data_IF_213131660912
#
_entry.id   IF_213131660912
#
_cell.length_a   1.000
_cell.length_b   1.000
_cell.length_c   1.000
_cell.angle_alpha   90.00
_cell.angle_beta   90.00
_cell.angle_gamma   90.00
#
_symmetry.space_group_name_H-M   'P 1'
#
loop_
_entity.id
_entity.type
_entity.pdbx_description
1 polymer ?
#
# COMPACT_ATOMS: atom_id res chain seq x y z
N UNK A 1 13.61 -23.44 -28.73
CA UNK A 1 14.58 -22.18 -28.85
C UNK A 1 15.99 -22.09 -28.48
N UNK A 2 16.33 -21.11 -29.36
CA UNK A 2 17.83 -20.94 -29.11
C UNK A 2 18.04 -20.27 -27.81
N UNK A 3 19.54 -20.72 -27.68
CA UNK A 3 19.31 -20.10 -25.83
C UNK A 3 19.60 -18.57 -25.67
N UNK A 4 19.71 -17.46 -26.22
CA UNK A 4 19.64 -16.39 -26.05
C UNK A 4 18.01 -15.66 -25.57
N UNK A 5 17.16 -16.59 -26.83
CA UNK A 5 15.73 -16.15 -26.64
C UNK A 5 15.06 -16.94 -25.35
N UNK A 6 15.81 -17.87 -24.70
CA UNK A 6 15.40 -18.24 -23.49
C UNK A 6 16.06 -17.95 -22.03
N UNK A 7 17.34 -17.25 -22.36
CA UNK A 7 17.74 -16.21 -21.27
C UNK A 7 17.22 -14.78 -21.18
N UNK A 8 16.06 -14.19 -22.52
CA UNK A 8 15.39 -13.43 -22.11
C UNK A 8 14.53 -13.46 -22.11
N UNK A 9 13.68 -14.72 -22.29
CA UNK A 9 12.58 -15.12 -21.53
C UNK A 9 12.37 -15.29 -19.56
N UNK A 10 13.64 -15.66 -19.08
CA UNK A 10 14.27 -15.96 -17.86
C UNK A 10 14.37 -14.78 -17.14
N UNK A 11 14.43 -13.82 -18.21
CA UNK A 11 15.13 -12.02 -17.59
C UNK A 11 13.82 -11.34 -17.29
N UNK A 12 12.93 -11.68 -18.00
CA UNK A 12 12.08 -11.00 -17.85
C UNK A 12 10.89 -11.89 -17.06
N UNK A 13 11.13 -13.15 -16.64
CA UNK A 13 10.48 -13.81 -15.67
C UNK A 13 11.31 -13.20 -14.16
N UNK A 14 12.61 -13.45 -13.85
CA UNK A 14 12.92 -13.13 -12.91
C UNK A 14 13.27 -11.85 -12.07
N UNK A 15 12.93 -10.63 -13.06
CA UNK A 15 12.81 -8.98 -13.57
C UNK A 15 12.39 -8.54 -11.56
N UNK A 16 11.57 -8.79 -11.46
CA UNK A 16 10.32 -8.67 -9.84
C UNK A 16 11.08 -9.62 -8.46
N UNK A 17 12.53 -10.87 -8.56
CA UNK A 17 12.96 -10.61 -7.69
C UNK A 17 13.77 -9.99 -7.30
N UNK A 18 14.79 -10.65 -6.21
CA UNK A 18 16.30 -9.58 -6.18
C UNK A 18 17.47 -9.47 -7.53
N UNK A 19 17.81 -8.24 -7.17
CA UNK A 19 18.65 -8.22 -8.55
C UNK A 19 19.69 -8.83 -8.91
N UNK A 20 20.07 -9.01 -7.27
CA UNK A 20 21.43 -10.20 -7.49
C UNK A 20 21.20 -11.71 -7.18
N UNK A 21 19.93 -12.30 -6.64
CA UNK A 21 19.74 -13.33 -7.44
C UNK A 21 19.33 -13.51 -8.59
N UNK A 22 18.76 -12.59 -9.42
CA UNK A 22 17.89 -12.86 -10.89
C UNK A 22 19.40 -12.43 -11.40
N UNK A 23 20.47 -11.93 -11.23
CA UNK A 23 21.57 -11.61 -11.74
C UNK A 23 22.62 -13.14 -12.19
N UNK A 24 22.73 -13.76 -10.85
CA UNK A 24 23.36 -14.78 -10.56
C UNK A 24 22.68 -15.98 -11.22
N UNK A 25 21.24 -16.12 -11.06
CA UNK A 25 20.31 -17.15 -11.74
C UNK A 25 20.67 -16.89 -13.47
N UNK A 26 20.59 -15.95 -13.89
CA UNK A 26 21.35 -15.87 -15.59
C UNK A 26 22.20 -16.28 -15.79
N UNK A 27 23.20 -15.79 -15.07
CA UNK A 27 24.71 -16.20 -15.21
C UNK A 27 24.98 -17.58 -15.14
N UNK A 28 24.27 -18.25 -14.26
CA UNK A 28 24.78 -19.36 -13.91
C UNK A 28 23.73 -20.62 -15.08
N UNK A 29 22.76 -20.01 -15.67
CA UNK A 29 21.64 -20.96 -16.34
C UNK A 29 22.17 -20.45 -17.72
N UNK A 30 23.18 -19.82 -17.60
CA UNK A 30 23.65 -19.30 -19.75
C UNK A 30 24.82 -20.42 -19.32
N UNK A 31 25.43 -20.45 -18.57
CA UNK A 31 26.77 -21.45 -18.05
C UNK A 31 26.69 -22.73 -18.16
N UNK A 32 25.75 -23.49 -17.60
CA UNK A 32 25.38 -24.42 -17.85
C UNK A 32 24.61 -24.70 -19.29
N UNK A 33 23.48 -24.03 -20.16
CA UNK A 33 22.95 -24.20 -21.39
C UNK A 33 24.42 -23.98 -22.03
N UNK A 34 25.20 -23.27 -22.17
CA UNK A 34 26.34 -23.15 -23.18
C UNK A 34 27.39 -24.40 -23.03
N UNK A 35 27.66 -24.89 -21.55
CA UNK A 35 28.36 -26.01 -21.72
C UNK A 35 27.15 -27.12 -22.17
N UNK A 36 25.84 -27.73 -21.82
CA UNK A 36 25.44 -28.34 -22.47
C UNK A 36 25.47 -28.31 -24.04
N UNK A 37 25.42 -27.39 -24.43
CA UNK A 37 25.14 -27.06 -26.04
C UNK A 37 26.66 -27.86 -26.82
N UNK A 38 27.61 -27.06 -26.00
CA UNK A 38 28.79 -27.18 -26.30
C UNK A 38 28.96 -28.91 -26.01
N UNK A 39 28.44 -29.89 -25.10
CA UNK A 39 28.56 -31.62 -25.30
C UNK A 39 28.13 -32.20 -25.76
N UNK A 40 26.58 -31.55 -26.55
CA UNK A 40 26.25 -31.70 -27.70
C UNK A 40 26.72 -31.93 -29.06
N UNK A 41 27.71 -30.50 -29.40
CA UNK A 41 28.01 -30.46 -30.61
C UNK A 41 29.14 -31.95 -30.43
N UNK A 42 29.52 -31.93 -29.60
CA UNK A 42 30.89 -32.75 -29.15
C UNK A 42 29.85 -34.31 -29.63
N UNK A 43 29.10 -34.75 -29.81
CA UNK A 43 28.20 -35.40 -30.02
C UNK A 43 27.78 -35.51 -31.55
N UNK A 44 28.42 -34.17 -32.30
CA UNK A 44 27.86 -34.32 -33.84
C UNK A 44 26.76 -33.96 -34.10
N UNK A 45 26.13 -33.14 -33.06
CA UNK A 45 24.81 -32.50 -33.16
C UNK A 45 25.15 -31.05 -33.92
N UNK A 46 24.27 -30.30 -35.22
CA UNK A 46 24.56 -28.77 -35.47
C UNK A 46 24.33 -27.99 -34.33
N UNK A 47 25.17 -26.95 -34.30
CA UNK A 47 25.17 -26.10 -33.41
C UNK A 47 23.84 -25.35 -32.87
N UNK A 48 22.94 -25.41 -34.02
CA UNK A 48 21.60 -24.46 -33.48
C UNK A 48 20.60 -25.52 -33.28
N UNK A 49 21.05 -26.91 -33.44
CA UNK A 49 20.06 -28.53 -32.97
C UNK A 49 20.53 -28.59 -31.55
N UNK A 50 21.88 -28.12 -31.11
CA UNK A 50 22.22 -28.48 -29.98
C UNK A 50 22.20 -27.55 -28.63
N UNK A 51 21.68 -26.75 -29.48
CA UNK A 51 21.24 -25.19 -28.33
C UNK A 51 19.80 -25.58 -28.32
N UNK A 52 18.76 -26.24 -29.14
CA UNK A 52 17.15 -26.40 -28.94
C UNK A 52 17.06 -27.27 -27.96
N UNK A 53 17.97 -28.54 -27.97
CA UNK A 53 18.14 -29.57 -27.49
C UNK A 53 18.44 -29.17 -25.98
N UNK A 54 19.52 -28.31 -25.84
CA UNK A 54 20.27 -28.30 -24.29
C UNK A 54 18.58 -27.59 -23.77
N UNK A 55 18.29 -26.36 -24.53
CA UNK A 55 17.41 -25.82 -23.39
C UNK A 55 15.85 -26.88 -23.47
N UNK A 56 15.77 -27.94 -24.50
CA UNK A 56 14.55 -28.42 -24.48
C UNK A 56 15.10 -29.90 -22.75
N UNK A 57 16.02 -30.16 -22.52
CA UNK A 57 16.65 -30.70 -21.25
C UNK A 57 16.34 -30.23 -19.92
N UNK A 58 16.89 -29.03 -20.32
CA UNK A 58 17.20 -27.59 -18.86
C UNK A 58 15.50 -27.52 -18.14
N UNK A 59 14.51 -27.20 -19.42
CA UNK A 59 13.22 -27.75 -19.00
C UNK A 59 12.83 -25.86 -19.26
N UNK A 60 11.28 -26.05 -18.93
CA UNK A 60 10.51 -24.42 -19.12
C UNK A 60 11.13 -23.71 -17.82
N UNK A 61 11.00 -22.03 -18.49
CA UNK A 61 11.32 -20.93 -17.39
C UNK A 61 10.44 -20.78 -16.00
N UNK A 62 9.36 -21.31 -16.22
CA UNK A 62 8.42 -21.98 -15.45
C UNK A 62 8.42 -23.08 -13.98
N UNK A 63 9.71 -23.79 -14.51
CA UNK A 63 10.04 -24.20 -13.50
C UNK A 63 11.27 -23.90 -12.58
N UNK A 64 12.06 -22.93 -13.21
CA UNK A 64 12.57 -22.55 -12.48
C UNK A 64 12.79 -21.35 -11.68
N UNK A 65 11.97 -20.41 -12.49
CA UNK A 65 11.54 -19.45 -11.65
C UNK A 65 11.04 -19.72 -9.76
N UNK A 66 10.51 -20.46 -9.55
CA UNK A 66 9.68 -20.79 -7.83
C UNK A 66 10.66 -20.78 -6.89
N UNK A 67 12.36 -20.78 -7.43
CA UNK A 67 13.53 -20.75 -6.59
C UNK A 67 13.46 -19.41 -6.19
N UNK A 68 12.84 -18.05 -7.24
CA UNK A 68 13.57 -16.87 -6.71
C UNK A 68 12.37 -16.28 -5.89
N UNK A 69 11.30 -17.14 -5.03
CA UNK A 69 10.17 -16.60 -4.78
C UNK A 69 10.24 -17.00 -3.65
N UNK A 70 10.31 -16.37 -2.81
CA UNK A 70 10.24 -16.37 -1.08
C UNK A 70 9.13 -16.77 -0.86
N UNK A 71 8.86 -18.08 -0.17
CA UNK A 71 7.54 -18.57 -0.12
C UNK A 71 7.10 -18.02 1.19
N UNK A 72 5.90 -17.71 1.43
CA UNK A 72 4.86 -17.08 2.84
C UNK A 72 5.71 -17.88 4.36
N UNK A 73 5.94 -19.15 4.02
CA UNK A 73 6.44 -19.67 5.39
C UNK A 73 7.75 -19.03 5.75
N UNK A 74 8.20 -18.69 4.73
CA UNK A 74 9.90 -17.85 4.94
C UNK A 74 9.42 -16.76 5.25
N UNK A 75 8.26 -15.69 5.71
CA UNK A 75 7.90 -14.40 6.00
C UNK A 75 8.05 -14.41 7.49
N UNK A 76 7.76 -15.83 8.31
CA UNK A 76 8.01 -15.81 9.79
C UNK A 76 9.71 -15.99 10.42
N UNK A 77 10.31 -16.11 9.26
CA UNK A 77 11.62 -15.79 9.04
C UNK A 77 12.78 -14.75 9.21
N UNK A 78 12.25 -13.71 8.61
CA UNK A 78 12.43 -12.34 8.61
C UNK A 78 13.07 -11.76 9.84
N UNK A 79 14.36 -11.04 9.71
CA UNK A 79 14.88 -10.88 10.68
C UNK A 79 13.48 -9.28 10.92
N UNK A 80 13.68 -8.34 12.03
CA UNK A 80 12.71 -7.65 12.54
C UNK A 80 13.15 -5.94 11.42
N UNK A 81 14.31 -5.93 11.17
CA UNK A 81 15.13 -4.84 10.53
C UNK A 81 14.51 -5.34 9.05
N UNK A 82 13.92 -6.10 8.25
CA UNK A 82 13.29 -6.06 7.04
C UNK A 82 12.46 -5.36 7.25
N UNK A 83 11.54 -5.05 8.30
CA UNK A 83 10.04 -4.58 8.34
C UNK A 83 10.22 -3.33 8.53
N UNK A 84 11.39 -2.65 9.01
CA UNK A 84 11.55 -1.23 9.08
C UNK A 84 10.93 -0.65 8.19
N UNK A 85 11.55 -0.69 7.34
CA UNK A 85 11.23 0.09 5.83
C UNK A 85 10.03 -0.36 5.48
N UNK A 86 9.53 -0.93 5.20
CA UNK A 86 8.16 -1.80 5.19
C UNK A 86 7.29 -0.71 5.68
N UNK A 87 7.33 -0.99 7.52
CA UNK A 87 6.29 -0.21 8.20
C UNK A 87 6.68 1.75 8.41
N UNK A 88 7.78 1.65 8.36
CA UNK A 88 7.50 3.38 7.94
C UNK A 88 7.54 3.90 7.04
N UNK A 89 7.21 3.14 5.55
CA UNK A 89 6.75 3.75 4.60
C UNK A 89 5.02 3.73 4.78
N UNK A 90 4.69 2.52 5.30
CA UNK A 90 2.96 2.51 5.31
C UNK A 90 2.69 3.31 6.17
N UNK A 91 3.13 3.76 7.50
CA UNK A 91 3.18 4.85 8.06
C UNK A 91 2.77 6.50 8.13
N UNK A 92 4.07 6.44 7.06
CA UNK A 92 4.39 7.65 6.28
C UNK A 92 2.90 7.74 5.01
N UNK A 93 2.64 6.90 4.94
CA UNK A 93 1.22 6.71 3.06
C UNK A 93 -0.17 7.05 4.50
N UNK A 94 -0.17 6.09 5.61
CA UNK A 94 -1.36 6.66 6.60
C UNK A 94 -1.61 7.90 7.35
N UNK A 95 -0.32 8.37 7.45
CA UNK A 95 -0.24 9.56 8.40
C UNK A 95 -0.67 10.97 6.94
N UNK A 96 -0.40 10.68 5.93
CA UNK A 96 -0.24 11.43 4.75
C UNK A 96 -1.78 11.24 4.59
N UNK A 97 -2.20 10.21 4.41
CA UNK A 97 -3.85 9.87 4.60
C UNK A 97 -4.64 10.85 5.22
N UNK A 98 -4.41 10.45 6.39
CA UNK A 98 -4.91 11.11 7.59
C UNK A 98 -4.76 12.61 7.43
N UNK A 99 -3.73 13.26 6.86
CA UNK A 99 -3.37 14.72 6.47
C UNK A 99 -4.55 15.38 5.52
N UNK A 100 -4.36 14.66 4.08
CA UNK A 100 -5.15 14.86 3.36
C UNK A 100 -6.86 14.75 3.57
N UNK A 101 -7.12 14.13 4.45
CA UNK A 101 -8.20 13.83 4.94
C UNK A 101 -9.11 15.05 5.84
N UNK A 102 -7.86 15.92 6.63
CA UNK A 102 -8.14 16.61 6.95
C UNK A 102 -8.50 18.16 6.01
N UNK A 103 -7.32 17.89 5.05
CA UNK A 103 -8.01 18.93 3.83
C UNK A 103 -9.13 18.80 3.55
N UNK A 104 -9.52 17.92 3.11
CA UNK A 104 -11.16 17.34 2.85
C UNK A 104 -12.22 17.63 3.84
N UNK A 105 -12.12 17.45 5.14
CA UNK A 105 -12.72 18.06 6.16
C UNK A 105 -12.72 19.40 6.34
N UNK A 106 -11.68 19.96 5.85
CA UNK A 106 -11.86 21.56 5.81
C UNK A 106 -12.16 22.26 5.02
N UNK A 107 -12.60 21.69 3.47
CA UNK A 107 -13.34 21.94 2.51
C UNK A 107 -15.16 21.14 2.91
N UNK A 108 -15.17 20.67 3.57
CA UNK A 108 -16.34 20.06 3.54
C UNK A 108 -17.54 21.14 4.93
N UNK A 109 -16.75 21.58 5.79
CA UNK A 109 -16.77 22.75 6.98
C UNK A 109 -16.82 24.00 6.05
N UNK A 110 -15.83 24.44 4.97
CA UNK A 110 -16.50 25.52 4.34
C UNK A 110 -18.16 25.41 3.54
N UNK A 111 -18.10 24.12 2.37
CA UNK A 111 -19.13 24.26 1.98
C UNK A 111 -20.15 23.69 2.58
N UNK A 112 -20.30 23.21 3.52
CA UNK A 112 -21.86 22.47 4.08
C UNK A 112 -21.79 23.47 5.81
N UNK A 113 -20.52 23.61 6.34
CA UNK A 113 -20.67 24.79 7.56
C UNK A 113 -20.03 23.33 9.21
N UNK A 114 -19.43 24.07 9.65
CA UNK A 114 -18.74 23.13 10.66
C UNK A 114 -19.54 22.02 11.57
N UNK A 115 -21.49 22.30 11.76
CA UNK A 115 -21.91 21.50 12.04
C UNK A 115 -21.95 19.79 11.40
N UNK A 116 -21.39 19.50 10.24
CA UNK A 116 -21.63 18.88 9.24
C UNK A 116 -20.44 18.68 9.55
N UNK A 117 -19.47 18.53 9.42
CA UNK A 117 -17.92 18.51 9.69
C UNK A 117 -18.00 17.84 11.93
N UNK A 118 -18.19 17.99 12.44
CA UNK A 118 -17.99 18.13 13.80
C UNK A 118 -19.15 18.32 14.54
N UNK A 119 -20.48 18.76 14.39
CA UNK A 119 -21.25 19.06 15.15
C UNK A 119 -21.83 17.91 15.82
N UNK A 120 -22.36 18.27 17.28
CA UNK A 120 -22.80 16.63 18.20
C UNK A 120 -23.95 16.06 17.53
N UNK A 121 -24.00 14.87 18.30
CA UNK A 121 -24.79 14.23 18.22
C UNK A 121 -26.37 14.65 18.69
N UNK A 122 -27.09 14.28 18.51
CA UNK A 122 -28.78 15.03 19.42
C UNK A 122 -28.77 14.54 20.74
N UNK A 123 -29.13 15.11 21.63
CA UNK A 123 -28.84 14.77 23.04
C UNK A 123 -27.36 15.31 23.74
N UNK A 124 -27.02 15.73 23.05
CA UNK A 124 -25.50 16.58 23.84
C UNK A 124 -26.23 17.63 23.94
N UNK A 125 -25.72 18.02 25.75
CA UNK A 125 -25.49 19.16 26.41
C UNK A 125 -24.85 19.56 26.65
N UNK A 126 -23.74 20.96 26.87
CA UNK A 126 -23.06 21.61 27.36
C UNK A 126 -23.48 22.10 28.79
N UNK A 127 -22.69 22.29 29.88
CA UNK A 127 -22.79 23.08 31.15
C UNK A 127 -22.70 24.85 30.73
N UNK A 128 -23.04 25.49 31.37
CA UNK A 128 -23.49 26.72 31.15
C UNK A 128 -21.69 27.20 30.99
N UNK A 129 -20.80 26.61 32.05
CA UNK A 129 -19.41 26.86 31.97
C UNK A 129 -18.73 26.17 31.08
N UNK A 130 -19.17 25.37 30.54
CA UNK A 130 -18.15 25.09 29.29
C UNK A 130 -18.57 25.60 28.08
N UNK A 131 -20.28 26.11 27.53
CA UNK A 131 -20.54 27.07 26.89
C UNK A 131 -19.57 28.47 26.84
N UNK A 132 -19.75 29.43 27.97
CA UNK A 132 -19.01 30.84 28.02
C UNK A 132 -17.76 30.18 27.76
N UNK A 133 -16.72 29.09 27.81
CA UNK A 133 -15.64 28.74 27.02
C UNK A 133 -15.49 28.98 25.73
N UNK A 134 -16.46 28.00 25.08
CA UNK A 134 -16.47 27.83 23.47
C UNK A 134 -16.80 28.85 22.74
N UNK A 135 -17.82 29.70 23.42
CA UNK A 135 -18.55 31.15 22.86
C UNK A 135 -17.85 32.47 22.78
N UNK A 136 -16.71 31.90 23.94
CA UNK A 136 -15.86 33.28 24.39
C UNK A 136 -15.09 33.62 22.53
N UNK A 137 -14.58 32.87 21.68
CA UNK A 137 -13.91 33.11 20.63
C UNK A 137 -14.40 33.26 19.64
N UNK A 138 -16.18 33.05 19.12
CA UNK A 138 -17.40 33.05 18.58
C UNK A 138 -18.26 33.91 18.95
N UNK A 139 -18.76 35.33 18.85
CA UNK A 139 -19.27 35.96 19.22
C UNK A 139 -20.92 36.00 18.18
N UNK A 140 -21.95 35.85 18.65
CA UNK A 140 -23.36 35.51 18.25
C UNK A 140 -23.92 34.19 18.07
N UNK A 141 -22.52 33.16 17.90
CA UNK A 141 -22.86 32.28 17.86
C UNK A 141 -23.77 31.32 19.55
N UNK A 142 -24.59 30.29 19.06
CA UNK A 142 -25.27 29.66 20.36
C UNK A 142 -24.17 28.95 20.63
N UNK A 143 -24.33 28.29 22.28
CA UNK A 143 -23.57 27.25 22.11
C UNK A 143 -22.78 25.89 21.75
N UNK A 144 -23.90 25.63 20.82
CA UNK A 144 -23.52 24.13 19.79
C UNK A 144 -23.17 24.79 18.91
N UNK A 145 -23.38 25.64 18.11
CA UNK A 145 -22.61 26.19 16.77
C UNK A 145 -21.09 26.74 17.33
N UNK A 146 -20.67 27.25 18.44
CA UNK A 146 -19.35 27.83 19.06
C UNK A 146 -18.60 25.90 19.21
N UNK A 147 -19.44 25.26 19.41
CA UNK A 147 -19.01 24.12 20.12
C UNK A 147 -18.25 23.30 18.32
N UNK A 148 -19.48 23.21 17.62
CA UNK A 148 -18.75 22.56 16.38
C UNK A 148 -17.94 23.19 15.69
N UNK A 149 -17.92 24.85 15.51
CA UNK A 149 -16.00 25.59 15.11
C UNK A 149 -15.22 25.55 15.62
N UNK A 150 -15.48 25.14 17.09
CA UNK A 150 -14.21 24.88 17.48
C UNK A 150 -13.61 23.30 17.51
N UNK A 151 -14.41 21.86 17.87
CA UNK A 151 -14.18 21.20 16.96
C UNK A 151 -13.90 20.31 15.47
N UNK A 152 -14.48 21.43 14.78
CA UNK A 152 -13.93 21.24 13.46
C UNK A 152 -12.32 22.20 13.36
N UNK A 153 -11.93 23.08 13.72
CA UNK A 153 -10.55 23.51 13.61
C UNK A 153 -9.89 22.21 14.36
N UNK A 154 -9.79 22.00 15.29
CA UNK A 154 -8.98 20.43 15.78
C UNK A 154 -9.20 19.77 15.09
N UNK A 155 -10.36 18.93 14.19
CA UNK A 155 -10.49 17.58 13.60
C UNK A 155 -9.44 18.23 12.30
N UNK A 156 -9.55 19.19 11.98
CA UNK A 156 -8.79 19.94 10.82
C UNK A 156 -6.99 19.87 11.53
N UNK A 157 -6.74 20.09 12.09
CA UNK A 157 -5.61 20.88 12.47
C UNK A 157 -4.83 19.77 13.20
N UNK A 158 -5.18 18.66 14.05
CA UNK A 158 -4.74 17.66 14.14
C UNK A 158 -4.48 16.52 13.21
N UNK A 159 -5.09 16.21 11.82
CA UNK A 159 -5.34 15.90 10.83
C UNK A 159 -3.86 16.26 10.02
N UNK A 160 -4.16 17.60 9.55
CA UNK A 160 -3.08 18.35 8.80
C UNK A 160 -1.68 18.25 9.60
N UNK A 161 -1.31 18.11 10.97
CA UNK A 161 -0.49 17.94 11.49
C UNK A 161 0.15 16.51 11.53
N UNK A 162 -0.59 15.74 11.71
CA UNK A 162 -0.78 14.03 11.48
C UNK A 162 -0.04 14.15 9.79
N UNK A 163 -0.65 14.53 9.32
CA UNK A 163 0.12 14.68 7.67
C UNK A 163 1.61 14.99 7.19
N UNK A 164 1.24 15.69 7.90
CA UNK A 164 3.24 16.48 8.25
C UNK A 164 3.86 16.03 8.75
N UNK A 165 3.70 14.98 9.96
CA UNK A 165 4.71 14.06 10.27
C UNK A 165 4.94 12.97 9.25
N UNK A 166 3.90 12.54 8.24
CA UNK A 166 4.05 11.88 7.45
C UNK A 166 4.52 12.28 6.51
N UNK A 167 5.34 12.96 6.08
CA UNK A 167 5.82 13.50 4.75
C UNK A 167 7.23 13.87 5.47
N UNK A 168 7.74 13.74 6.89
CA UNK A 168 8.82 13.62 7.72
C UNK A 168 8.91 12.37 7.57
N UNK A 169 8.00 11.10 8.06
CA UNK A 169 7.76 9.63 8.08
C UNK A 169 8.56 9.54 6.79
N UNK A 170 7.74 10.15 5.34
CA UNK A 170 8.22 9.44 3.95
C UNK A 170 9.92 10.00 4.00
N UNK A 171 10.62 10.57 4.57
CA UNK A 171 11.90 11.19 3.93
C UNK A 171 13.01 10.36 4.77
N UNK A 172 12.57 9.95 6.25
CA UNK A 172 13.00 9.15 7.22
C UNK A 172 13.40 7.88 5.87
N UNK A 173 11.83 7.45 5.88
CA UNK A 173 11.40 6.32 4.44
C UNK A 173 12.38 6.10 3.28
N UNK A 174 12.98 7.23 2.45
CA UNK A 174 14.09 7.10 1.87
C UNK A 174 15.49 6.97 2.28
N UNK A 175 15.78 7.26 3.13
CA UNK A 175 16.93 7.26 4.02
C UNK A 175 17.56 6.27 4.54
N UNK A 176 16.22 5.28 4.83
CA UNK A 176 16.60 3.69 5.33
C UNK A 176 17.19 2.90 4.39
N UNK A 177 18.16 2.12 4.68
CA UNK A 177 18.43 1.13 3.97
C UNK A 177 17.31 0.16 3.42
N UNK A 178 18.06 -0.61 2.59
CA UNK A 178 17.25 -1.40 1.42
C UNK A 178 17.35 -2.25 1.89
N UNK A 179 16.94 -3.27 3.24
CA UNK A 179 17.26 -4.74 3.61
C UNK A 179 16.31 -5.33 3.14
N UNK A 180 16.67 -6.54 2.64
CA UNK A 180 16.33 -7.93 2.39
C UNK A 180 14.74 -8.01 1.39
N UNK A 181 14.50 -8.06 0.44
CA UNK A 181 13.00 -8.11 -0.23
C UNK A 181 12.25 -8.62 0.19
N UNK A 182 11.62 -8.04 0.52
CA UNK A 182 9.82 -8.93 1.17
C UNK A 182 9.24 -9.48 -0.12
N UNK A 183 8.51 -10.53 0.11
CA UNK A 183 7.31 -10.83 -1.26
C UNK A 183 7.01 -9.96 -1.84
N UNK A 184 6.67 -9.42 -3.32
CA UNK A 184 6.81 -8.38 -3.77
C UNK A 184 4.56 -7.74 -3.66
N UNK A 185 4.08 -8.55 -3.27
CA UNK A 185 2.66 -8.25 -2.90
C UNK A 185 2.89 -7.89 -1.54
N UNK A 186 3.72 -8.04 -0.73
CA UNK A 186 3.39 -8.33 0.84
C UNK A 186 2.58 -7.12 1.46
N UNK A 187 3.53 -5.75 0.84
CA UNK A 187 3.37 -4.70 1.17
C UNK A 187 2.27 -4.17 0.83
N UNK A 188 1.96 -4.13 -0.78
CA UNK A 188 0.31 -3.13 -1.44
C UNK A 188 -0.88 -4.20 -1.00
N UNK A 189 -0.28 -5.53 -0.18
CA UNK A 189 -1.63 -6.19 0.14
C UNK A 189 -2.55 -5.76 1.35
N UNK A 190 -0.92 -5.94 2.69
CA UNK A 190 -1.35 -5.16 4.07
C UNK A 190 -1.59 -3.72 3.66
N UNK A 191 -1.64 -2.77 2.83
CA UNK A 191 -1.53 -1.90 2.69
C UNK A 191 -3.41 -1.58 2.26
N UNK A 192 -3.32 -2.08 1.46
CA UNK A 192 -4.62 -2.92 0.42
C UNK A 192 -6.02 -3.12 2.27
N UNK A 193 -5.74 -4.14 3.04
CA UNK A 193 -6.31 -4.36 3.86
C UNK A 193 -6.39 -3.49 4.58
N UNK A 194 -5.32 -2.59 5.52
CA UNK A 194 -5.71 -1.47 6.08
C UNK A 194 -6.99 -0.23 5.61
N UNK A 195 -5.98 -0.31 4.42
CA UNK A 195 -6.87 1.34 3.89
C UNK A 195 -8.39 0.31 3.66
N UNK A 196 -8.88 -0.96 3.33
CA UNK A 196 -10.06 -0.93 3.03
C UNK A 196 -10.96 -1.62 4.36
N UNK A 197 -9.87 -1.75 5.56
CA UNK A 197 -10.40 -1.84 7.10
C UNK A 197 -11.06 -0.47 7.67
N UNK A 198 -10.38 0.78 7.34
CA UNK A 198 -10.24 2.22 7.45
C UNK A 198 -11.48 2.78 6.89
N UNK A 199 -11.38 2.30 5.67
CA UNK A 199 -12.60 2.91 4.80
C UNK A 199 -14.42 2.07 5.41
N UNK A 200 -14.03 1.25 5.20
CA UNK A 200 -15.19 0.29 6.02
C UNK A 200 -15.43 0.52 7.58
N UNK A 201 -14.88 0.93 8.27
CA UNK A 201 -15.02 1.61 9.67
C UNK A 201 -15.70 3.19 10.13
N UNK A 202 -15.03 3.68 9.19
CA UNK A 202 -15.34 5.11 8.85
C UNK A 202 -16.93 5.09 8.48
N UNK A 203 -16.49 4.58 7.16
CA UNK A 203 -18.02 4.26 6.38
C UNK A 203 -19.45 3.55 7.42
N UNK A 204 -18.47 3.30 8.54
CA UNK A 204 -19.84 2.75 9.31
C UNK A 204 -20.47 4.09 10.18
N UNK A 205 -19.19 4.77 10.64
CA UNK A 205 -19.64 6.24 11.49
C UNK A 205 -19.99 7.06 10.75
N UNK A 206 -19.77 7.38 9.28
CA UNK A 206 -20.41 7.82 8.86
C UNK A 206 -22.03 8.03 8.59
N UNK A 207 -22.07 6.43 8.58
CA UNK A 207 -24.29 6.61 8.27
C UNK A 207 -24.38 6.91 9.79
N UNK A 208 -24.00 5.93 10.42
CA UNK A 208 -24.27 6.22 11.86
C UNK A 208 -25.20 7.51 11.91
N UNK A 209 -23.35 8.61 11.81
CA UNK A 209 -24.03 9.84 11.91
C UNK A 209 -25.24 10.68 11.10
N UNK A 210 -25.17 10.50 9.74
CA UNK A 210 -25.89 10.30 8.54
C UNK A 210 -27.68 9.90 9.14
N UNK A 211 -27.33 8.93 9.55
CA UNK A 211 -28.90 8.09 10.01
C UNK A 211 -29.57 9.04 11.27
N UNK A 212 -28.34 9.90 11.86
CA UNK A 212 -28.73 10.54 13.32
C UNK A 212 -29.04 12.08 13.29
N UNK A 213 -28.86 12.45 12.26
CA UNK A 213 -29.18 13.70 11.74
C UNK A 213 -28.17 14.41 10.98
N UNK A 214 -26.84 13.64 10.40
CA UNK A 214 -26.21 14.53 9.66
C UNK A 214 -24.66 15.11 10.74
N UNK A 215 -24.79 15.94 11.51
CA UNK A 215 -24.00 16.08 12.10
C UNK A 215 -22.51 15.26 12.32
N UNK A 216 -21.65 15.80 12.43
CA UNK A 216 -20.47 15.69 12.61
C UNK A 216 -20.06 14.32 11.33
N UNK A 217 -21.12 13.94 10.30
CA UNK A 217 -20.60 12.90 9.32
C UNK A 217 -19.41 13.20 8.41
N UNK A 218 -19.08 14.72 8.05
CA UNK A 218 -17.60 15.11 7.13
C UNK A 218 -16.91 14.67 7.83
N UNK A 219 -16.48 14.40 9.58
CA UNK A 219 -15.14 14.12 9.72
C UNK A 219 -15.10 12.64 9.16
N UNK A 220 -15.98 11.58 9.05
CA UNK A 220 -15.98 10.73 9.09
C UNK A 220 -15.88 10.07 7.42
N UNK A 221 -16.62 10.78 6.76
CA UNK A 221 -17.07 10.88 5.23
C UNK A 221 -15.69 11.25 4.70
N UNK A 222 -14.83 12.18 5.02
CA UNK A 222 -13.81 12.84 4.63
C UNK A 222 -12.81 11.37 4.45
N UNK A 223 -12.74 10.81 5.40
CA UNK A 223 -11.72 9.91 5.93
C UNK A 223 -12.18 8.71 4.54
N UNK A 224 -13.25 8.04 4.20
CA UNK A 224 -13.74 7.31 3.42
C UNK A 224 -13.33 7.68 2.13
N UNK A 225 -13.41 8.87 2.02
CA UNK A 225 -12.82 9.36 1.11
C UNK A 225 -11.75 9.16 0.20
N UNK A 226 -10.80 9.35 1.25
CA UNK A 226 -9.61 9.46 1.07
C UNK A 226 -8.97 7.71 1.11
N UNK A 227 -9.23 7.10 2.48
CA UNK A 227 -9.08 5.67 2.56
C UNK A 227 -9.56 5.12 1.09
N UNK A 228 -10.45 4.77 0.69
CA UNK A 228 -11.43 4.13 -0.32
C UNK A 228 -10.38 3.68 -1.78
N UNK A 229 -10.34 4.85 -2.15
CA UNK A 229 -9.18 5.10 -3.35
C UNK A 229 -7.77 4.43 -2.99
N UNK A 230 -6.81 4.76 -1.99
CA UNK A 230 -5.81 4.03 -1.29
C UNK A 230 -6.19 2.56 -1.46
N UNK A 231 -7.01 2.07 -0.94
CA UNK A 231 -7.23 0.81 -1.02
C UNK A 231 -7.59 0.19 -1.93
N UNK A 232 -7.90 0.72 -3.01
CA UNK A 232 -8.23 0.26 -4.51
C UNK A 232 -6.85 0.45 -5.14
N UNK A 233 -6.15 1.19 -5.08
CA UNK A 233 -4.67 1.42 -5.71
C UNK A 233 -3.96 0.48 -5.41
N UNK A 234 -3.74 0.34 -3.74
CA UNK A 234 -3.16 -1.25 -3.21
C UNK A 234 -3.71 -2.47 -3.61
N UNK A 235 -4.82 -2.79 -3.55
CA UNK A 235 -5.47 -4.01 -4.21
C UNK A 235 -4.61 -4.10 -5.56
N UNK A 236 -4.99 -3.04 -6.82
CA UNK A 236 -4.35 -3.08 -7.67
C UNK A 236 -3.05 -3.37 -7.63
N UNK A 237 -2.22 -3.14 -6.84
CA UNK A 237 -0.51 -2.94 -7.09
C UNK A 237 -0.33 -4.68 -6.47
N UNK A 238 -1.46 -4.87 -5.49
CA UNK A 238 -0.96 -6.39 -4.99
C UNK A 238 -1.34 -7.28 -6.05
N UNK A 239 -2.63 -7.01 -6.96
CA UNK A 239 -2.75 -8.06 -7.62
C UNK A 239 -2.11 -8.19 -8.80
N UNK A 240 -1.45 -7.73 -9.25
CA UNK A 240 -1.01 -7.34 -10.76
C UNK A 240 0.64 -7.60 -9.89
N UNK A 241 1.11 -7.89 -8.56
CA UNK A 241 2.03 -8.31 -8.23
C UNK A 241 2.46 -9.80 -7.46
N UNK A 242 1.07 -10.47 -7.86
CA UNK A 242 0.98 -11.70 -7.89
C UNK A 242 0.50 -12.53 -9.24
N UNK A 243 1.39 -13.72 -8.95
CA UNK A 243 1.11 -14.78 -10.33
C UNK A 243 -0.19 -15.30 -10.35
N UNK A 244 -0.82 -15.41 -11.07
CA UNK A 244 -2.30 -15.62 -11.08
C UNK A 244 -2.07 -16.89 -11.71
N UNK A 245 -2.12 -18.19 -11.02
CA UNK A 245 -1.95 -19.45 -11.88
C UNK A 245 -3.26 -19.60 -12.46
N UNK A 246 -3.30 -20.33 -14.05
CA UNK A 246 -4.31 -20.24 -14.44
C UNK A 246 -5.19 -21.24 -13.83
N UNK A 247 -6.38 -21.27 -13.60
CA UNK A 247 -7.34 -22.00 -13.11
C UNK A 247 -7.55 -23.01 -14.56
N UNK A 248 -7.05 -24.62 -14.17
CA UNK A 248 -7.00 -25.45 -14.91
C UNK A 248 -8.52 -25.62 -15.08
N UNK A 249 -9.24 -25.90 -15.75
CA UNK A 249 -10.08 -26.51 -16.63
C UNK A 249 -9.60 -28.29 -16.78
#
# INVERSE_FOLDING_TARGET
MPIDAYLDELFVAARDGDPAAARRLLAETEAHLRECAARLRGQGLDPEDAEREAVRRFGPVGTVTPVLRPAFRDVARLPLRALVRPLVGLAAVGAIAVGVSGVVSELFGRIWGAGFVAGDLPGVAYTAARCAVLQAPYAGLDCAQAAAEHHWGEVVEYRVVFGVLGLVLLLVWRLLPRDSALPAGLTPSLAAAAFLLAAAATGVLALNAAVQGWQGTGAWLSAVVVALPLAVVFAVAALRRMPMKPLSS
#
